data_IF_818201530360
#
_entry.id   IF_818201530360
#
_cell.length_a   1.000
_cell.length_b   1.000
_cell.length_c   1.000
_cell.angle_alpha   90.00
_cell.angle_beta   90.00
_cell.angle_gamma   90.00
#
_symmetry.space_group_name_H-M   'P 1'
#
loop_
_entity.id
_entity.type
_entity.pdbx_description
1 polymer ?
#
# COMPACT_ATOMS: atom_id res chain seq x y z
N UNK A 1 31.31 36.35 -3.60
CA UNK A 1 29.40 36.07 -2.78
C UNK A 1 29.29 34.83 -2.95
N UNK A 2 29.28 33.70 -3.15
CA UNK A 2 28.52 33.06 -3.01
C UNK A 2 28.81 31.61 -1.59
N UNK A 3 27.69 32.23 -0.78
CA UNK A 3 28.14 31.13 0.53
C UNK A 3 27.92 30.05 0.17
N UNK A 4 28.75 28.97 0.44
CA UNK A 4 28.31 27.72 0.41
C UNK A 4 27.61 27.57 1.39
N UNK A 5 26.17 26.93 1.77
CA UNK A 5 25.32 26.86 2.25
C UNK A 5 25.18 25.18 2.45
N UNK A 6 25.99 24.63 3.49
CA UNK A 6 26.35 22.99 3.53
C UNK A 6 24.50 22.67 4.00
N UNK A 7 24.47 21.28 3.85
CA UNK A 7 23.08 20.57 4.42
C UNK A 7 22.86 20.50 5.95
N UNK A 8 22.29 21.40 6.32
CA UNK A 8 22.26 21.73 7.76
C UNK A 8 21.51 19.85 8.35
N UNK A 9 22.33 19.18 8.83
CA UNK A 9 22.09 18.42 9.63
C UNK A 9 20.95 18.47 10.74
N UNK A 10 19.68 17.62 10.40
CA UNK A 10 18.71 17.49 11.00
C UNK A 10 18.62 16.59 11.87
N UNK A 11 19.66 16.62 13.29
CA UNK A 11 19.99 16.66 14.65
C UNK A 11 18.35 15.73 14.82
N UNK A 12 17.57 14.17 15.01
CA UNK A 12 16.69 13.96 16.02
C UNK A 12 16.23 14.99 17.10
N UNK A 13 15.75 15.63 17.35
CA UNK A 13 15.11 16.34 18.49
C UNK A 13 14.18 15.55 19.32
N UNK A 14 14.39 14.88 20.69
CA UNK A 14 14.17 14.70 21.56
C UNK A 14 12.34 14.41 21.47
N UNK A 15 11.83 13.60 20.72
CA UNK A 15 10.10 13.82 20.44
C UNK A 15 9.72 14.03 21.85
N UNK A 16 9.08 15.07 22.16
CA UNK A 16 7.69 15.18 23.12
C UNK A 16 6.47 13.97 23.23
N UNK A 17 6.66 13.47 24.20
CA UNK A 17 5.30 12.70 24.71
C UNK A 17 4.13 13.15 23.80
N UNK A 18 3.39 12.32 23.19
CA UNK A 18 1.96 12.24 22.86
C UNK A 18 1.09 12.47 23.60
N UNK A 19 0.40 13.14 24.35
CA UNK A 19 -0.29 13.79 25.37
C UNK A 19 -1.58 14.47 24.96
N UNK A 20 -2.44 13.22 25.45
CA UNK A 20 -3.69 13.75 25.06
C UNK A 20 -4.48 12.99 24.30
N UNK A 21 -4.05 11.90 23.91
CA UNK A 21 -4.53 10.84 23.07
C UNK A 21 -4.39 9.37 22.66
N UNK A 22 -4.81 9.23 23.97
CA UNK A 22 -5.16 7.82 24.97
C UNK A 22 -6.45 7.57 23.94
N UNK A 23 -7.09 7.57 23.69
CA UNK A 23 -8.42 7.44 23.36
C UNK A 23 -8.08 6.96 21.91
N UNK A 24 -7.74 7.87 20.92
CA UNK A 24 -7.54 7.63 19.26
C UNK A 24 -6.30 6.03 19.29
N UNK A 25 -5.51 6.52 20.22
CA UNK A 25 -4.57 5.06 19.95
C UNK A 25 -5.47 3.91 20.43
N UNK A 26 -5.58 3.82 21.45
CA UNK A 26 -6.92 2.63 21.92
C UNK A 26 -7.95 2.24 21.11
N UNK A 27 -8.35 3.04 20.35
CA UNK A 27 -9.43 3.14 19.28
C UNK A 27 -8.71 2.12 18.25
N UNK A 28 -7.33 2.64 17.69
CA UNK A 28 -6.23 1.69 16.55
C UNK A 28 -6.07 0.74 17.28
N UNK A 29 -5.41 0.46 18.63
CA UNK A 29 -4.64 -1.16 19.10
C UNK A 29 -6.13 -1.76 18.93
N UNK A 30 -7.24 -1.32 19.54
CA UNK A 30 -8.59 -2.54 19.54
C UNK A 30 -8.89 -2.78 17.84
N UNK A 31 -8.60 -1.75 16.94
CA UNK A 31 -8.71 -2.22 15.85
C UNK A 31 -7.34 -3.43 15.30
N UNK A 32 -6.15 -2.96 15.68
CA UNK A 32 -5.42 -4.42 15.68
C UNK A 32 -5.81 -5.52 15.86
N UNK A 33 -6.00 -5.50 17.54
CA UNK A 33 -6.72 -6.68 17.74
C UNK A 33 -7.95 -7.43 17.32
N UNK A 34 -8.61 -6.53 16.86
CA UNK A 34 -9.74 -7.56 15.96
C UNK A 34 -9.02 -8.15 14.82
N UNK A 35 -8.38 -7.31 14.00
CA UNK A 35 -7.64 -7.77 13.06
C UNK A 35 -6.57 -9.31 13.32
N UNK A 36 -6.24 -9.31 14.20
CA UNK A 36 -5.42 -10.26 14.50
C UNK A 36 -6.39 -11.47 15.16
N UNK A 37 -6.92 -11.21 15.80
CA UNK A 37 -8.26 -12.40 16.57
C UNK A 37 -8.89 -12.91 15.60
N UNK A 38 -9.88 -12.06 14.34
CA UNK A 38 -10.59 -12.38 13.54
C UNK A 38 -9.93 -12.64 12.16
N UNK A 39 -8.63 -12.39 11.87
CA UNK A 39 -8.12 -12.48 10.35
C UNK A 39 -9.03 -11.79 9.31
N UNK A 40 -9.71 -10.59 10.03
CA UNK A 40 -10.30 -9.62 8.81
C UNK A 40 -9.88 -8.39 8.89
N UNK A 41 -9.34 -7.68 7.37
CA UNK A 41 -9.20 -6.60 7.53
C UNK A 41 -10.39 -5.57 7.80
N UNK A 42 -9.42 -4.56 8.85
CA UNK A 42 -10.22 -3.33 9.31
C UNK A 42 -9.76 -1.72 8.08
N UNK A 43 -10.57 -1.19 8.26
CA UNK A 43 -10.45 0.52 7.97
C UNK A 43 -10.28 1.24 8.91
N UNK A 44 -9.89 2.11 9.53
CA UNK A 44 -9.70 3.21 10.46
C UNK A 44 -9.71 4.52 9.65
N UNK A 45 -10.18 5.82 9.77
CA UNK A 45 -10.09 6.99 9.25
C UNK A 45 -9.55 7.69 10.60
N UNK A 46 -8.80 8.67 10.38
CA UNK A 46 -8.70 9.50 11.03
C UNK A 46 -8.79 10.93 10.65
N UNK A 47 -9.49 11.83 11.24
CA UNK A 47 -10.02 13.11 10.60
C UNK A 47 -9.99 13.78 11.37
N UNK A 48 -9.19 15.37 11.06
CA UNK A 48 -9.22 16.48 11.78
C UNK A 48 -8.22 17.52 11.12
N UNK A 49 -8.10 18.48 11.95
CA UNK A 49 -7.88 19.72 11.52
C UNK A 49 -6.16 19.33 10.84
N UNK A 50 -5.79 20.36 10.37
CA UNK A 50 -4.41 21.01 9.58
C UNK A 50 -3.67 20.78 11.01
N UNK A 51 -2.11 20.11 11.28
CA UNK A 51 -1.34 19.73 12.38
C UNK A 51 -1.63 19.93 13.58
N UNK A 52 -2.50 19.04 13.78
CA UNK A 52 -3.42 18.56 15.08
C UNK A 52 -3.17 17.06 15.70
N UNK A 53 -1.84 16.71 14.79
CA UNK A 53 -1.30 15.96 15.31
C UNK A 53 -1.71 13.86 14.74
N UNK A 54 -2.19 14.38 13.49
CA UNK A 54 -2.61 12.81 13.09
C UNK A 54 -1.30 12.18 12.51
N UNK A 55 -0.57 12.19 11.93
CA UNK A 55 0.67 12.11 11.38
C UNK A 55 1.90 11.29 13.06
N UNK A 56 1.10 11.97 13.78
CA UNK A 56 2.11 11.55 15.34
C UNK A 56 1.39 10.68 15.69
N UNK A 57 0.04 10.54 15.68
CA UNK A 57 -0.78 9.13 15.99
C UNK A 57 -0.72 8.09 15.40
N UNK A 58 -0.63 8.13 14.35
CA UNK A 58 -0.09 6.87 13.30
C UNK A 58 1.45 6.45 14.09
N UNK A 59 2.44 6.82 13.90
CA UNK A 59 3.87 7.00 14.13
C UNK A 59 3.89 6.29 15.48
N UNK A 60 3.12 6.62 16.48
CA UNK A 60 2.74 6.33 17.38
C UNK A 60 2.55 4.94 17.57
N UNK A 61 1.09 5.26 17.45
CA UNK A 61 0.34 3.41 16.87
C UNK A 61 1.29 2.38 16.54
N UNK A 62 2.17 3.00 15.01
CA UNK A 62 2.57 1.97 14.00
C UNK A 62 4.35 1.52 15.20
N UNK A 63 4.65 2.50 16.27
CA UNK A 63 6.02 2.19 16.85
C UNK A 63 5.12 1.01 18.23
N UNK A 64 4.12 0.56 18.47
CA UNK A 64 3.86 -0.01 19.20
C UNK A 64 3.11 -1.29 18.56
N UNK A 65 2.52 -1.23 17.34
CA UNK A 65 2.87 -2.28 16.77
C UNK A 65 4.00 -2.96 15.75
N UNK A 66 4.51 -3.66 17.18
CA UNK A 66 6.05 -4.36 16.78
C UNK A 66 6.06 -5.92 16.00
N UNK A 67 6.37 -5.66 15.02
CA UNK A 67 6.33 -7.35 13.86
C UNK A 67 5.39 -7.13 12.85
N UNK A 68 4.57 -6.06 13.01
CA UNK A 68 3.84 -5.97 12.07
C UNK A 68 4.58 -5.31 10.59
N UNK A 69 4.69 -5.40 9.59
CA UNK A 69 5.13 -4.30 7.85
C UNK A 69 4.34 -3.67 8.14
N UNK A 70 4.66 -2.22 7.39
CA UNK A 70 3.93 -0.92 7.86
C UNK A 70 4.34 -0.70 5.79
N UNK A 71 3.13 -0.25 5.54
CA UNK A 71 3.92 0.55 3.99
C UNK A 71 2.67 1.61 4.25
N UNK A 72 3.23 2.78 3.53
CA UNK A 72 2.76 4.12 3.01
C UNK A 72 2.80 4.14 1.90
N UNK A 73 1.88 5.49 1.55
CA UNK A 73 1.55 5.78 0.05
C UNK A 73 1.14 7.15 0.56
N UNK A 74 1.16 8.52 -0.21
CA UNK A 74 0.75 9.85 -0.07
C UNK A 74 -0.34 9.91 -1.53
N UNK A 75 -1.48 9.94 -1.07
CA UNK A 75 -2.35 10.93 -2.24
C UNK A 75 -1.84 12.42 -2.37
N UNK A 76 -1.93 12.97 -3.42
CA UNK A 76 -1.53 13.90 -3.75
C UNK A 76 -3.19 14.57 -4.85
N UNK A 77 -3.18 16.22 -3.99
CA UNK A 77 -4.05 16.98 -5.33
C UNK A 77 -4.12 16.53 -6.91
N UNK A 78 -4.38 16.18 -7.60
CA UNK A 78 -3.79 16.26 -8.85
C UNK A 78 -3.08 15.14 -9.62
N UNK A 79 -2.65 14.16 -8.23
CA UNK A 79 -2.03 12.91 -8.47
C UNK A 79 -3.05 11.48 -9.13
N UNK A 80 -2.20 10.57 -9.80
CA UNK A 80 -2.47 9.52 -10.21
C UNK A 80 -4.14 8.81 -9.75
N UNK A 81 -5.03 8.42 -10.21
CA UNK A 81 -6.17 7.84 -9.70
C UNK A 81 -5.68 6.34 -9.10
N UNK A 82 -6.02 6.92 -7.39
CA UNK A 82 -5.31 6.01 -6.84
C UNK A 82 -3.97 5.43 -6.59
N UNK A 83 -3.26 6.58 -6.60
CA UNK A 83 -1.67 6.63 -6.78
C UNK A 83 -0.82 6.23 -5.09
N UNK A 84 -1.91 6.86 -4.23
CA UNK A 84 -1.28 6.35 -3.24
C UNK A 84 -1.30 4.82 -2.66
N UNK A 85 -2.46 3.51 -3.18
CA UNK A 85 -2.58 2.34 -3.09
C UNK A 85 -1.18 1.61 -4.12
N UNK A 86 -0.75 2.53 -5.47
CA UNK A 86 0.40 2.18 -6.27
C UNK A 86 1.38 2.19 -5.46
N UNK A 87 1.53 2.92 -4.98
CA UNK A 87 2.95 3.03 -3.86
C UNK A 87 3.15 2.36 -2.73
N UNK A 88 1.40 1.37 -1.93
CA UNK A 88 1.66 0.91 -0.52
C UNK A 88 2.20 -0.45 -1.82
N UNK A 89 1.47 -0.72 -2.67
CA UNK A 89 1.88 -1.99 -3.29
C UNK A 89 3.48 -2.40 -3.94
N UNK A 90 3.68 -0.97 -4.50
CA UNK A 90 5.41 -1.78 -5.14
C UNK A 90 6.18 -1.48 -3.75
N UNK A 91 5.87 -1.13 -2.66
CA UNK A 91 6.56 -1.06 -1.60
C UNK A 91 6.27 -2.08 -1.10
N UNK A 92 5.27 -2.76 -1.14
CA UNK A 92 4.77 -4.33 -0.30
C UNK A 92 5.37 -5.58 -1.35
N UNK A 93 6.37 -5.01 -2.58
CA UNK A 93 6.36 -5.97 -3.25
C UNK A 93 8.05 -6.21 -3.76
N UNK A 94 8.24 -4.88 -3.43
CA UNK A 94 9.65 -4.61 -3.67
C UNK A 94 9.84 -4.25 -4.93
N UNK A 95 9.19 -3.60 -5.44
CA UNK A 95 9.35 -2.70 -7.03
C UNK A 95 10.08 -2.02 -6.97
N UNK A 96 11.71 -1.29 -6.67
CA UNK A 96 12.06 0.03 -7.19
C UNK A 96 11.99 -0.11 -8.32
N UNK A 97 12.20 -0.61 -9.40
CA UNK A 97 12.40 -0.74 -10.38
C UNK A 97 11.51 -1.46 -11.51
N UNK A 98 10.47 -1.21 -12.62
CA UNK A 98 9.18 -1.91 -12.61
C UNK A 98 10.11 -2.74 -14.06
N UNK A 99 11.18 -1.95 -14.54
CA UNK A 99 12.03 -2.41 -16.28
C UNK A 99 12.60 -3.87 -15.84
N UNK A 100 13.25 -4.21 -14.29
CA UNK A 100 13.47 -4.98 -13.79
C UNK A 100 13.13 -6.11 -14.16
N UNK A 101 13.40 -7.51 -15.09
CA UNK A 101 13.18 -8.82 -14.82
C UNK A 101 13.16 -9.80 -13.65
N UNK A 102 13.63 -9.12 -12.49
CA UNK A 102 13.79 -9.59 -11.28
C UNK A 102 12.66 -9.29 -10.75
N UNK A 103 12.53 -8.12 -10.38
CA UNK A 103 10.77 -7.45 -10.01
C UNK A 103 10.02 -8.17 -10.38
N UNK A 104 9.77 -8.59 -11.73
CA UNK A 104 8.36 -8.89 -12.33
C UNK A 104 8.63 -10.40 -11.58
N UNK A 105 9.96 -11.34 -11.63
CA UNK A 105 9.54 -12.58 -11.14
C UNK A 105 9.39 -12.67 -9.60
N UNK A 106 9.76 -11.53 -9.10
CA UNK A 106 9.81 -11.50 -7.63
C UNK A 106 7.96 -11.69 -7.26
N UNK A 107 7.51 -10.71 -7.90
CA UNK A 107 6.12 -10.50 -7.88
C UNK A 107 5.07 -11.46 -8.13
N UNK A 108 5.68 -12.39 -9.29
CA UNK A 108 5.30 -13.67 -9.68
C UNK A 108 4.82 -14.60 -8.50
N UNK A 109 5.86 -15.21 -7.82
CA UNK A 109 6.68 -15.82 -6.86
C UNK A 109 5.68 -15.06 -5.39
N UNK A 110 5.66 -13.80 -4.83
CA UNK A 110 4.83 -13.82 -4.11
C UNK A 110 3.44 -13.63 -4.63
N UNK A 111 2.67 -13.42 -5.58
CA UNK A 111 1.45 -13.71 -5.34
C UNK A 111 0.93 -15.16 -5.69
N UNK A 112 1.96 -16.09 -6.72
CA UNK A 112 1.69 -17.48 -6.37
C UNK A 112 1.45 -18.09 -5.49
N UNK A 113 2.28 -17.59 -4.09
CA UNK A 113 2.35 -17.99 -2.63
C UNK A 113 0.83 -17.43 -2.02
N UNK A 114 0.49 -16.22 -1.97
CA UNK A 114 -0.68 -15.33 -1.79
C UNK A 114 -2.25 -15.95 -2.88
N UNK A 115 -2.25 -16.65 -3.83
CA UNK A 115 -3.70 -17.00 -4.37
C UNK A 115 -3.53 -18.18 -4.28
N UNK A 116 -2.22 -19.27 -4.12
CA UNK A 116 -1.97 -20.95 -4.15
C UNK A 116 -2.45 -21.46 -5.39
N UNK A 117 -1.98 -20.41 -6.55
CA UNK A 117 -1.76 -21.08 -7.51
C UNK A 117 -3.27 -20.67 -8.54
N UNK A 118 -4.43 -20.63 -7.67
CA UNK A 118 -5.61 -20.14 -8.80
C UNK A 118 -5.23 -18.67 -9.15
N UNK A 119 -5.34 -18.88 -10.45
CA UNK A 119 -5.82 -17.70 -11.85
C UNK A 119 -4.67 -16.39 -11.36
N UNK A 120 -3.49 -17.21 -11.16
CA UNK A 120 -2.27 -16.52 -10.79
C UNK A 120 -2.00 -15.67 -12.30
N UNK A 121 -2.23 -15.94 -13.07
CA UNK A 121 -1.99 -15.04 -14.72
C UNK A 121 -2.76 -14.08 -14.68
N UNK A 122 -3.93 -14.10 -14.91
CA UNK A 122 -4.70 -13.31 -14.92
C UNK A 122 -4.60 -11.98 -13.57
N UNK A 123 -4.26 -12.63 -12.86
CA UNK A 123 -4.50 -11.78 -11.39
C UNK A 123 -2.98 -10.62 -11.49
N UNK A 124 -1.99 -11.37 -11.90
CA UNK A 124 -0.22 -10.88 -12.62
C UNK A 124 -1.17 -10.10 -13.61
N UNK A 125 -1.25 -9.91 -15.00
CA UNK A 125 -1.56 -8.82 -15.93
C UNK A 125 -2.10 -7.69 -15.28
N UNK A 126 -3.85 -7.93 -14.58
CA UNK A 126 -4.21 -6.73 -13.75
C UNK A 126 -3.09 -5.89 -13.09
N UNK A 127 -2.89 -6.81 -11.78
CA UNK A 127 -2.00 -6.06 -11.00
C UNK A 127 -0.69 -5.70 -11.91
N UNK A 128 -0.32 -6.71 -12.93
CA UNK A 128 0.82 -5.80 -13.12
C UNK A 128 0.83 -4.62 -14.20
N UNK A 129 -0.35 -4.12 -14.94
CA UNK A 129 -0.21 -3.37 -15.13
C UNK A 129 -0.56 -1.96 -14.54
N UNK A 130 -1.53 -2.43 -13.82
CA UNK A 130 -1.22 -1.40 -12.30
C UNK A 130 0.13 -1.09 -11.90
N UNK A 131 1.03 -1.92 -11.71
CA UNK A 131 2.33 -1.61 -11.03
C UNK A 131 3.24 -0.89 -12.14
N UNK A 132 2.99 -0.77 -12.98
CA UNK A 132 3.49 -0.53 -14.52
C UNK A 132 4.60 -1.41 -15.26
N UNK A 133 4.24 -2.80 -14.32
CA UNK A 133 5.00 -4.25 -14.94
C UNK A 133 4.30 -4.86 -15.99
N UNK A 134 4.72 -4.80 -17.02
CA UNK A 134 4.68 -6.14 -18.25
C UNK A 134 4.25 -7.35 -18.05
N UNK A 135 3.07 -8.30 -18.05
CA UNK A 135 3.38 -9.57 -18.21
C UNK A 135 2.48 -9.82 -19.48
N UNK A 136 2.88 -11.04 -19.89
CA UNK A 136 2.14 -12.06 -21.47
C UNK A 136 0.68 -11.84 -20.65
N UNK A 137 -0.03 -11.40 -22.31
CA UNK A 137 -1.41 -11.37 -21.68
C UNK A 137 -1.98 -13.22 -21.87
N UNK A 138 -3.02 -13.03 -20.81
CA UNK A 138 -3.45 -14.38 -20.30
C UNK A 138 -4.09 -14.71 -20.83
N UNK A 139 -4.80 -15.92 -21.60
CA UNK A 139 -5.87 -16.28 -22.53
C UNK A 139 -7.37 -16.28 -22.44
N UNK A 140 -7.49 -15.72 -20.96
CA UNK A 140 -8.81 -14.88 -20.33
C UNK A 140 -8.75 -13.53 -20.81
N UNK A 141 -8.12 -12.64 -21.05
CA UNK A 141 -7.90 -11.25 -21.24
C UNK A 141 -8.21 -11.30 -22.72
N UNK A 142 -7.31 -12.19 -23.32
CA UNK A 142 -7.93 -12.12 -25.35
C UNK A 142 -9.41 -12.57 -25.08
N UNK A 143 -9.67 -13.67 -24.86
CA UNK A 143 -10.93 -13.97 -24.77
C UNK A 143 -12.11 -12.87 -24.61
N UNK A 144 -11.26 -11.57 -23.51
CA UNK A 144 -12.20 -10.97 -23.64
C UNK A 144 -12.52 -9.04 -24.31
N UNK A 145 -11.43 -9.09 -24.55
CA UNK A 145 -11.20 -8.02 -25.74
C UNK A 145 -12.63 -7.45 -26.87
N UNK A 146 -13.55 -8.24 -26.77
CA UNK A 146 -14.71 -8.02 -27.47
C UNK A 146 -15.56 -7.07 -26.47
N UNK A 147 -15.17 -7.07 -25.33
CA UNK A 147 -16.30 -6.30 -24.62
C UNK A 147 -15.57 -5.52 -23.01
N UNK A 148 -15.41 -4.29 -23.25
CA UNK A 148 -14.49 -3.23 -22.56
C UNK A 148 -15.27 -3.13 -21.14
N UNK A 149 -17.05 -3.22 -21.11
CA UNK A 149 -17.31 -3.50 -19.57
C UNK A 149 -17.26 -4.65 -19.03
N UNK A 150 -16.61 -5.60 -19.41
CA UNK A 150 -16.54 -6.65 -18.89
C UNK A 150 -15.25 -6.84 -17.81
N UNK A 151 -14.27 -6.07 -18.55
CA UNK A 151 -13.03 -6.10 -17.90
C UNK A 151 -12.89 -5.78 -16.21
N UNK A 152 -13.71 -4.22 -16.01
CA UNK A 152 -14.21 -3.50 -14.66
C UNK A 152 -15.11 -4.24 -13.96
N UNK A 153 -15.39 -5.05 -14.44
CA UNK A 153 -16.56 -6.36 -13.81
C UNK A 153 -16.08 -7.69 -13.04
N UNK A 154 -14.70 -8.03 -13.88
CA UNK A 154 -14.32 -8.77 -13.28
C UNK A 154 -13.06 -8.53 -13.11
N UNK A 155 -12.39 -7.45 -13.02
CA UNK A 155 -11.43 -7.03 -12.08
C UNK A 155 -12.28 -7.00 -10.53
N UNK A 156 -13.41 -6.43 -10.39
CA UNK A 156 -13.72 -6.61 -9.52
C UNK A 156 -14.16 -7.45 -8.62
N UNK A 157 -14.30 -8.96 -9.21
CA UNK A 157 -15.28 -10.21 -8.98
C UNK A 157 -13.73 -10.93 -8.84
N UNK A 158 -12.68 -10.83 -9.12
CA UNK A 158 -11.22 -11.56 -9.55
C UNK A 158 -10.89 -11.23 -7.79
N UNK A 159 -10.75 -9.97 -7.51
CA UNK A 159 -10.45 -8.92 -6.24
C UNK A 159 -11.37 -9.37 -4.78
N UNK A 160 -12.63 -9.89 -5.24
CA UNK A 160 -13.47 -10.12 -4.13
C UNK A 160 -13.75 -11.09 -3.18
N UNK A 161 -12.58 -11.84 -3.24
CA UNK A 161 -12.72 -13.16 -2.66
C UNK A 161 -11.79 -13.19 -1.48
#
# INVERSE_FOLDING_TARGET
>A
MTSDEAPRSRHPLPRAPLVGRDRELSELDAALSRVLENQVPQTVTLVGGAGIGKGRIVEEFLSRASGARSFRGDARPGGPMLGAIQQILRSRFEIVDASDPAARERLREQVAELLHDRRVTEFLHFLGAYLDITFPESPFTKALEGESDQLARISRAVLRR
#
